data_IF_427866198069
#
_entry.id   IF_427866198069
#
_cell.length_a   1.000
_cell.length_b   1.000
_cell.length_c   1.000
_cell.angle_alpha   90.00
_cell.angle_beta   90.00
_cell.angle_gamma   90.00
#
_symmetry.space_group_name_H-M   'P 1'
#
loop_
_entity.id
_entity.type
_entity.pdbx_description
1 polymer ?
#
# COMPACT_ATOMS: atom_id res chain seq x y z
N UNK A 1 13.79 9.49 14.65
CA UNK A 1 14.71 9.15 13.22
C UNK A 1 15.31 7.98 13.36
N UNK A 2 15.80 7.09 12.74
CA UNK A 2 16.25 5.77 13.19
C UNK A 2 17.68 6.07 13.08
N UNK A 3 18.73 5.72 13.83
CA UNK A 3 20.03 6.15 13.92
C UNK A 3 20.36 5.00 13.40
N UNK A 4 20.07 3.92 12.27
CA UNK A 4 20.75 2.87 11.56
C UNK A 4 21.55 3.61 10.88
N UNK A 5 21.03 4.41 9.83
CA UNK A 5 21.91 5.27 8.64
C UNK A 5 22.63 5.63 9.42
N UNK A 6 22.83 6.55 10.25
CA UNK A 6 23.87 7.37 10.82
C UNK A 6 24.92 6.38 11.48
N UNK A 7 24.88 5.43 12.11
CA UNK A 7 25.41 4.46 12.78
C UNK A 7 26.44 3.11 12.06
N UNK A 8 25.77 3.36 11.04
CA UNK A 8 26.10 2.76 9.80
C UNK A 8 26.81 3.32 8.78
N UNK A 9 26.90 4.58 8.71
CA UNK A 9 27.79 4.98 7.50
C UNK A 9 27.24 5.13 6.65
N UNK A 10 25.54 4.93 6.69
CA UNK A 10 25.20 4.65 5.22
C UNK A 10 25.40 3.57 4.75
N UNK A 11 25.44 2.46 4.85
CA UNK A 11 25.33 1.11 4.66
C UNK A 11 23.90 0.54 4.64
N UNK A 12 23.51 0.74 5.83
CA UNK A 12 21.74 0.29 5.72
C UNK A 12 21.03 1.14 6.06
N UNK A 13 19.62 1.15 5.29
CA UNK A 13 18.43 1.70 5.28
C UNK A 13 18.01 1.69 6.78
N UNK A 14 17.79 2.77 7.58
CA UNK A 14 16.85 2.65 8.69
C UNK A 14 15.16 2.65 8.16
N UNK A 15 14.44 2.20 9.47
CA UNK A 15 12.67 1.74 9.25
C UNK A 15 12.05 3.73 8.76
N UNK A 16 12.87 4.52 9.05
CA UNK A 16 12.45 5.60 8.48
C UNK A 16 11.44 6.40 7.74
N UNK A 17 11.98 5.37 5.87
CA UNK A 17 11.21 5.21 5.25
C UNK A 17 9.29 5.18 5.20
N UNK A 18 9.39 4.10 6.03
CA UNK A 18 7.72 3.42 6.32
C UNK A 18 7.52 4.43 7.29
N UNK A 19 8.18 5.29 8.44
CA UNK A 19 7.44 6.02 9.46
C UNK A 19 7.31 7.44 8.48
N UNK A 20 6.88 7.51 7.75
CA UNK A 20 6.99 8.88 6.99
C UNK A 20 5.45 9.53 7.50
N UNK A 21 5.15 10.54 8.03
CA UNK A 21 4.09 10.78 8.27
C UNK A 21 2.38 10.64 7.08
N UNK A 22 1.47 10.08 6.80
CA UNK A 22 0.68 9.79 5.71
C UNK A 22 0.33 10.82 5.10
N UNK A 23 0.12 10.89 3.64
CA UNK A 23 -0.79 12.03 3.22
C UNK A 23 -1.86 12.06 2.42
N UNK A 24 -2.84 13.20 3.83
CA UNK A 24 -4.20 13.63 3.49
C UNK A 24 -4.78 14.02 2.36
N UNK A 25 -4.18 15.12 2.35
CA UNK A 25 -4.64 15.87 1.38
C UNK A 25 -3.69 16.52 0.54
N UNK A 26 -3.79 16.53 -0.24
CA UNK A 26 -2.41 16.97 -1.50
C UNK A 26 -1.87 18.53 -1.26
N UNK A 27 -2.94 19.35 -1.38
CA UNK A 27 -2.68 20.99 -1.24
C UNK A 27 -2.32 21.43 0.28
N UNK A 28 -2.81 20.62 1.08
CA UNK A 28 -2.68 21.09 2.99
C UNK A 28 -0.96 21.12 3.37
N UNK A 29 -0.72 21.82 4.14
CA UNK A 29 0.67 21.72 5.07
C UNK A 29 1.28 20.48 5.62
N UNK A 30 1.59 19.56 5.01
CA UNK A 30 2.57 18.50 5.32
C UNK A 30 1.20 17.19 4.89
N UNK A 31 0.88 17.81 4.05
CA UNK A 31 -0.09 17.35 3.30
C UNK A 31 -1.67 16.44 4.30
N UNK A 32 -1.91 17.53 5.12
CA UNK A 32 -2.70 17.63 6.33
C UNK A 32 -2.69 16.54 7.21
N UNK A 33 -1.28 16.22 7.74
CA UNK A 33 -0.99 15.61 8.56
C UNK A 33 -0.62 16.17 10.08
N UNK A 34 -0.53 17.52 9.56
CA UNK A 34 0.15 18.51 10.72
C UNK A 34 -0.55 20.19 10.11
N UNK A 35 -1.82 20.67 10.84
CA UNK A 35 -2.29 21.81 10.72
C UNK A 35 -0.65 22.71 10.63
N UNK A 36 0.09 22.75 10.79
CA UNK A 36 1.63 23.43 11.42
C UNK A 36 2.22 23.47 10.06
N UNK A 37 2.00 22.49 9.55
CA UNK A 37 3.18 21.98 8.48
C UNK A 37 4.30 21.32 8.81
N UNK A 38 4.49 21.11 10.28
CA UNK A 38 5.92 20.53 10.74
C UNK A 38 5.56 18.78 11.21
N UNK A 39 6.35 18.22 10.35
CA UNK A 39 6.66 16.40 10.90
C UNK A 39 7.80 16.02 11.44
N UNK A 40 7.93 14.82 12.18
CA UNK A 40 9.19 14.66 12.58
C UNK A 40 10.05 13.52 11.41
N UNK A 41 9.21 13.45 10.58
CA UNK A 41 10.17 12.69 8.89
C UNK A 41 9.77 13.87 8.21
N UNK A 42 10.47 14.52 7.09
CA UNK A 42 10.15 14.71 5.99
C UNK A 42 9.33 13.82 5.21
N UNK A 43 8.62 14.57 4.30
CA UNK A 43 7.37 14.33 3.60
C UNK A 43 8.07 14.09 1.94
N UNK A 44 8.22 13.22 1.03
CA UNK A 44 8.28 13.40 -0.32
C UNK A 44 7.64 14.64 -1.01
N UNK A 45 8.06 15.21 -1.80
CA UNK A 45 7.26 15.80 -3.02
C UNK A 45 5.97 15.00 -3.46
N UNK A 46 6.60 13.92 -4.17
CA UNK A 46 6.20 12.88 -5.03
C UNK A 46 4.43 12.60 -4.30
N UNK A 47 4.61 12.51 -2.81
CA UNK A 47 3.87 11.62 -2.43
C UNK A 47 2.00 12.54 -2.28
N UNK A 48 2.19 13.91 -3.01
CA UNK A 48 1.30 14.64 -3.48
C UNK A 48 -0.04 14.42 -3.93
N UNK A 49 0.58 13.16 -5.00
CA UNK A 49 -0.27 12.06 -6.01
C UNK A 49 -0.73 10.77 -5.42
N UNK A 50 -0.25 10.66 -4.39
CA UNK A 50 -0.46 9.40 -3.40
C UNK A 50 -1.68 9.95 -2.20
N UNK A 51 -1.71 11.32 -1.98
CA UNK A 51 -2.55 11.98 -0.60
C UNK A 51 -4.20 10.79 -0.83
N UNK A 52 -4.33 11.39 0.39
CA UNK A 52 -6.28 10.21 0.09
C UNK A 52 -7.16 10.97 -0.48
N UNK A 53 -7.11 12.55 -0.69
CA UNK A 53 -8.13 13.27 -1.15
C UNK A 53 -8.07 12.85 -2.83
N UNK A 54 -6.35 12.80 -3.32
CA UNK A 54 -6.14 12.76 -4.58
C UNK A 54 -6.72 11.60 -5.03
N UNK A 55 -6.32 10.18 -4.38
CA UNK A 55 -7.07 8.91 -4.46
C UNK A 55 -8.68 8.48 -4.81
N UNK A 56 -8.92 9.22 -3.62
CA UNK A 56 -10.41 9.15 -3.32
C UNK A 56 -11.30 9.84 -4.53
N UNK A 57 -11.04 10.20 -5.45
CA UNK A 57 -11.28 10.69 -7.04
C UNK A 57 -11.24 9.98 -7.84
N UNK A 58 -10.04 9.60 -7.58
CA UNK A 58 -9.03 8.33 -9.16
C UNK A 58 -9.71 6.81 -8.94
N UNK A 59 -10.90 6.72 -9.97
CA UNK A 59 -11.27 4.75 -9.99
C UNK A 59 -10.33 3.81 -10.23
N UNK A 60 -8.93 4.26 -10.62
CA UNK A 60 -8.13 3.39 -11.08
C UNK A 60 -6.60 3.78 -9.84
N UNK A 61 -6.88 4.27 -8.87
CA UNK A 61 -5.92 4.62 -7.44
C UNK A 61 -5.98 3.26 -6.59
N UNK A 62 -5.02 3.20 -6.00
CA UNK A 62 -4.45 1.69 -4.85
C UNK A 62 -5.52 1.84 -3.85
N UNK A 63 -5.90 2.88 -3.30
CA UNK A 63 -7.32 3.29 -2.38
C UNK A 63 -8.43 2.52 -2.96
N UNK A 64 -9.13 3.33 -4.65
CA UNK A 64 -10.19 2.65 -5.12
C UNK A 64 -9.63 0.85 -5.00
N UNK A 65 -8.79 1.03 -5.61
CA UNK A 65 -8.43 -0.93 -5.50
C UNK A 65 -8.66 -1.62 -4.42
N UNK A 66 -7.65 -1.30 -3.31
CA UNK A 66 -8.02 -1.89 -1.85
C UNK A 66 -9.58 -1.78 -1.61
N UNK A 67 -10.62 -0.80 -1.50
CA UNK A 67 -11.72 -0.73 -1.21
C UNK A 67 -12.30 -1.50 -2.11
N UNK A 68 -12.16 -1.70 -3.37
CA UNK A 68 -13.03 -2.58 -4.06
C UNK A 68 -12.09 -4.55 -3.72
N UNK A 69 -11.21 -4.52 -3.63
CA UNK A 69 -10.99 -5.76 -3.06
C UNK A 69 -11.65 -6.00 -1.49
N UNK A 70 -11.26 -4.80 -0.64
CA UNK A 70 -12.37 -5.81 0.79
C UNK A 70 -13.42 -5.82 0.69
N UNK A 71 -14.17 -5.14 -0.46
CA UNK A 71 -16.07 -5.28 -0.47
C UNK A 71 -15.68 -7.00 -0.87
N UNK A 72 -15.59 -7.45 -2.03
CA UNK A 72 -15.51 -8.36 -2.59
C UNK A 72 -15.14 -9.67 -2.00
N UNK A 73 -14.08 -9.53 -1.04
CA UNK A 73 -13.28 -10.19 -0.36
C UNK A 73 -14.50 -10.51 0.66
N UNK A 74 -15.80 -9.44 1.62
CA UNK A 74 -16.22 -9.66 2.26
C UNK A 74 -17.96 -10.39 1.42
N UNK A 75 -18.07 -9.87 0.29
CA UNK A 75 -19.17 -10.60 -0.47
C UNK A 75 -18.67 -12.06 -0.46
N UNK A 76 -17.35 -12.64 -0.96
CA UNK A 76 -17.58 -13.73 -1.67
C UNK A 76 -17.14 -14.67 -0.34
N UNK A 77 -16.83 -14.23 0.79
CA UNK A 77 -16.42 -14.82 2.03
C UNK A 77 -15.17 -15.12 1.46
N UNK A 78 -14.02 -14.55 0.61
CA UNK A 78 -12.74 -14.84 0.82
C UNK A 78 -11.77 -14.95 2.23
N UNK A 79 -11.02 -16.48 2.09
CA UNK A 79 -10.28 -16.53 3.27
C UNK A 79 -11.36 -17.44 4.09
N UNK A 80 -12.18 -17.53 4.39
CA UNK A 80 -13.42 -18.57 4.62
C UNK A 80 -13.58 -19.98 4.26
N UNK A 81 -13.01 -20.61 4.24
CA UNK A 81 -13.04 -21.95 3.25
C UNK A 81 -11.65 -22.59 3.03
N UNK A 82 -12.05 -23.68 2.47
CA UNK A 82 -10.49 -24.65 1.59
C UNK A 82 -9.70 -23.79 0.96
N UNK A 83 -8.94 -23.98 1.20
CA UNK A 83 -7.48 -23.60 0.24
C UNK A 83 -6.60 -24.55 -0.34
N UNK A 84 -7.04 -24.42 -1.95
CA UNK A 84 -5.99 -25.35 -2.94
C UNK A 84 -5.16 -24.92 -3.41
N UNK A 85 -3.56 -25.38 -3.83
CA UNK A 85 -3.09 -24.56 -4.43
C UNK A 85 -3.60 -25.41 -5.85
N UNK A 86 -3.02 -23.77 -7.47
CA UNK A 86 -3.35 -24.11 -8.47
C UNK A 86 -1.89 -23.93 -9.30
N UNK A 87 -1.34 -24.93 -10.51
CA UNK A 87 0.05 -24.85 -10.97
C UNK A 87 -0.22 -23.92 -11.84
N UNK A 88 -0.40 -22.81 -12.38
CA UNK A 88 -0.56 -22.52 -14.03
C UNK A 88 0.98 -21.90 -14.42
N UNK A 89 2.05 -22.69 -13.71
CA UNK A 89 3.56 -22.06 -14.17
C UNK A 89 4.39 -20.90 -13.40
N UNK A 90 5.35 -20.57 -13.78
CA UNK A 90 6.54 -20.19 -13.08
C UNK A 90 6.03 -18.68 -12.89
N UNK A 91 5.05 -17.67 -13.07
CA UNK A 91 4.61 -16.37 -13.39
C UNK A 91 3.40 -16.10 -12.50
N UNK A 92 2.81 -17.31 -12.23
CA UNK A 92 1.57 -17.06 -11.69
C UNK A 92 1.44 -18.08 -10.55
N UNK A 93 1.08 -17.00 -9.32
CA UNK A 93 0.12 -17.51 -8.28
C UNK A 93 -1.18 -18.03 -8.29
N UNK A 94 -1.38 -18.69 -8.39
CA UNK A 94 -2.86 -19.03 -8.47
C UNK A 94 -3.26 -20.44 -6.82
N UNK A 95 -4.83 -20.19 -6.78
CA UNK A 95 -5.50 -20.86 -5.52
C UNK A 95 -6.43 -20.50 -5.52
N UNK A 96 -7.49 -21.65 -5.75
CA UNK A 96 -8.94 -21.92 -5.60
C UNK A 96 -9.10 -21.13 -4.09
N UNK A 97 -10.27 -20.81 -3.48
CA UNK A 97 -10.77 -20.59 -2.46
C UNK A 97 -12.12 -20.76 -2.36
N UNK A 98 -12.81 -22.21 -2.04
CA UNK A 98 -14.08 -22.31 -2.14
C UNK A 98 -14.24 -22.23 -3.49
N UNK A 99 -15.50 -21.37 -4.39
CA UNK A 99 -15.76 -21.91 -5.87
C UNK A 99 -15.25 -20.88 -6.64
N UNK A 100 -13.79 -19.71 -5.97
CA UNK A 100 -13.09 -18.78 -6.41
C UNK A 100 -11.92 -18.82 -6.80
N UNK A 101 -11.16 -19.24 -7.87
CA UNK A 101 -10.12 -19.13 -8.19
C UNK A 101 -9.72 -17.64 -8.21
N UNK A 102 -8.41 -17.34 -7.27
CA UNK A 102 -7.60 -16.21 -7.36
C UNK A 102 -6.52 -16.43 -8.20
N UNK A 103 -5.96 -15.53 -8.88
CA UNK A 103 -4.84 -15.66 -9.89
C UNK A 103 -4.24 -14.22 -10.23
N UNK A 104 -3.00 -13.96 -9.91
CA UNK A 104 -1.47 -12.80 -9.34
C UNK A 104 -0.50 -13.19 -10.32
N UNK A 105 -0.24 -12.84 -11.22
CA UNK A 105 0.51 -12.50 -11.89
C UNK A 105 2.11 -11.55 -12.08
N UNK A 106 3.18 -12.09 -11.61
CA UNK A 106 4.30 -11.50 -11.32
C UNK A 106 5.38 -11.41 -12.16
N UNK A 107 4.86 -11.71 -13.37
CA UNK A 107 5.72 -11.10 -14.50
C UNK A 107 6.07 -9.89 -14.74
N UNK A 108 7.14 -9.18 -14.81
CA UNK A 108 7.88 -7.77 -15.13
C UNK A 108 7.38 -7.43 -16.24
#
# INVERSE_FOLDING_TARGET
QDPTWQRTHGERYGRDGCRVPLPWAADAPSFGFSAQGKTWLPQPAEWASLARDVQEHDPASTLSMYRRALRLRREYHLGDGPLSWVDLGEHLLAFDNGDIRVIANFSA
#
